data_IF_793598648822
#
_entry.id   IF_793598648822
#
_cell.length_a   1.000
_cell.length_b   1.000
_cell.length_c   1.000
_cell.angle_alpha   90.00
_cell.angle_beta   90.00
_cell.angle_gamma   90.00
#
_symmetry.space_group_name_H-M   'P 1'
#
loop_
_entity.id
_entity.type
_entity.pdbx_description
1 polymer ?
#
# COMPACT_ATOMS: atom_id res chain seq x y z
N UNK A 1 -13.86 -28.90 88.97
CA UNK A 1 -14.02 -30.50 89.80
C UNK A 1 -13.99 -31.19 88.30
N UNK A 2 -12.93 -32.08 88.02
CA UNK A 2 -13.07 -33.44 87.95
C UNK A 2 -12.34 -33.87 86.09
N UNK A 3 -11.16 -34.39 85.91
CA UNK A 3 -10.54 -35.03 85.37
C UNK A 3 -11.84 -36.19 84.92
N UNK A 4 -11.56 -37.40 83.90
CA UNK A 4 -10.38 -37.60 83.56
C UNK A 4 -10.54 -38.63 82.30
N UNK A 5 -10.10 -38.69 81.29
CA UNK A 5 -8.95 -39.80 81.41
C UNK A 5 -8.79 -41.00 80.08
N UNK A 6 -8.03 -40.68 79.00
CA UNK A 6 -7.50 -41.60 78.62
C UNK A 6 -8.52 -42.51 77.96
N UNK A 7 -7.73 -43.10 76.78
CA UNK A 7 -7.23 -44.26 76.01
C UNK A 7 -6.95 -44.17 74.81
N UNK A 8 -5.07 -44.02 74.15
CA UNK A 8 -4.66 -45.23 73.60
C UNK A 8 -5.44 -46.06 72.95
N UNK A 9 -4.96 -46.43 71.51
CA UNK A 9 -4.40 -47.73 71.22
C UNK A 9 -4.35 -46.99 69.65
N UNK A 10 -3.05 -47.19 69.31
CA UNK A 10 -2.08 -47.38 68.49
C UNK A 10 -2.63 -48.31 67.18
N UNK A 11 -2.24 -47.57 65.89
CA UNK A 11 -2.24 -48.60 64.58
C UNK A 11 -1.25 -47.68 63.83
N UNK A 12 -0.21 -48.02 64.71
CA UNK A 12 1.20 -47.94 63.55
C UNK A 12 1.28 -48.67 62.78
N UNK A 13 1.23 -48.35 61.60
CA UNK A 13 2.20 -49.88 60.22
C UNK A 13 0.67 -49.84 58.62
N UNK A 14 1.62 -49.86 57.71
CA UNK A 14 1.14 -50.30 56.19
C UNK A 14 0.49 -48.88 55.77
N UNK A 15 1.29 -47.73 55.27
CA UNK A 15 1.46 -47.05 54.29
C UNK A 15 2.23 -46.38 53.81
N UNK A 16 3.58 -47.05 53.57
CA UNK A 16 5.03 -46.80 52.82
C UNK A 16 5.14 -47.93 51.62
N UNK A 17 4.40 -47.85 50.87
CA UNK A 17 4.53 -48.74 49.21
C UNK A 17 4.00 -48.07 48.53
N UNK A 18 4.25 -46.75 48.01
CA UNK A 18 3.66 -46.35 46.82
C UNK A 18 4.17 -45.11 46.81
N UNK A 19 5.41 -44.64 46.51
CA UNK A 19 6.44 -44.04 45.94
C UNK A 19 7.45 -44.47 44.88
N UNK A 20 6.75 -45.40 44.08
CA UNK A 20 7.30 -45.87 42.70
C UNK A 20 6.61 -44.93 41.77
N UNK A 21 7.39 -43.43 41.98
CA UNK A 21 6.29 -42.64 40.84
C UNK A 21 7.10 -43.56 39.49
N UNK A 22 6.10 -43.80 38.36
CA UNK A 22 6.54 -43.71 37.55
C UNK A 22 7.33 -42.32 36.60
N UNK A 23 8.78 -42.74 37.08
CA UNK A 23 9.71 -42.06 36.11
C UNK A 23 9.31 -42.40 34.65
N UNK A 24 8.69 -42.27 33.34
CA UNK A 24 8.80 -42.35 32.41
C UNK A 24 10.04 -41.95 31.45
N UNK A 25 10.75 -42.56 31.11
CA UNK A 25 11.47 -41.70 30.45
C UNK A 25 10.83 -40.46 29.12
N UNK A 26 11.72 -39.34 29.56
CA UNK A 26 10.93 -38.25 28.69
C UNK A 26 11.14 -38.97 27.11
N UNK A 27 10.08 -39.02 26.22
CA UNK A 27 9.76 -38.98 25.08
C UNK A 27 10.80 -38.82 24.36
N UNK A 28 11.33 -39.39 23.80
CA UNK A 28 12.37 -38.54 22.75
C UNK A 28 12.02 -37.65 21.38
N UNK A 29 12.89 -36.57 21.39
CA UNK A 29 12.34 -35.78 20.52
C UNK A 29 12.03 -36.40 19.01
N UNK A 30 10.49 -36.00 18.46
CA UNK A 30 10.60 -36.41 17.05
C UNK A 30 11.75 -35.91 16.16
N UNK A 31 11.86 -36.78 15.06
CA UNK A 31 12.97 -36.73 14.18
C UNK A 31 12.43 -35.10 13.82
N UNK A 32 13.34 -34.22 13.24
CA UNK A 32 13.36 -33.12 12.39
C UNK A 32 12.15 -33.72 11.02
N UNK A 33 11.42 -32.46 10.92
CA UNK A 33 10.80 -32.76 9.90
C UNK A 33 11.77 -32.64 8.60
N UNK A 34 11.79 -33.62 7.57
CA UNK A 34 12.16 -32.80 6.34
C UNK A 34 11.74 -31.72 5.87
N UNK A 35 12.75 -30.71 4.89
CA UNK A 35 12.48 -29.57 4.72
C UNK A 35 11.76 -29.70 3.47
N UNK A 36 10.64 -28.87 3.53
CA UNK A 36 9.49 -28.88 2.48
C UNK A 36 10.30 -29.16 1.09
N UNK A 37 10.03 -29.02 0.01
CA UNK A 37 10.42 -29.60 -1.57
C UNK A 37 10.34 -27.49 -2.14
N UNK A 38 11.33 -27.91 -2.26
CA UNK A 38 11.54 -26.01 -3.16
C UNK A 38 10.20 -25.79 -4.02
N UNK A 39 9.81 -24.68 -3.56
CA UNK A 39 8.51 -23.93 -4.51
C UNK A 39 8.58 -24.14 -6.22
N UNK A 40 7.53 -24.56 -6.87
CA UNK A 40 8.00 -24.93 -8.26
C UNK A 40 8.53 -23.35 -8.47
N UNK A 41 9.11 -22.67 -9.69
CA UNK A 41 8.85 -21.57 -9.99
C UNK A 41 7.91 -21.31 -10.49
N UNK A 42 7.60 -19.90 -10.84
CA UNK A 42 6.69 -19.09 -10.60
C UNK A 42 6.32 -19.15 -12.55
N UNK A 43 5.53 -19.65 -12.79
CA UNK A 43 5.31 -19.39 -14.54
C UNK A 43 5.75 -17.69 -14.60
N UNK A 44 6.86 -17.73 -16.19
CA UNK A 44 6.77 -16.66 -16.33
C UNK A 44 5.48 -15.62 -16.99
N UNK A 45 5.54 -14.55 -16.26
CA UNK A 45 4.51 -13.53 -16.07
C UNK A 45 4.35 -13.46 -17.93
N UNK A 46 3.29 -13.12 -18.24
CA UNK A 46 2.68 -12.97 -19.93
C UNK A 46 3.59 -11.66 -19.80
N UNK A 47 4.49 -11.19 -20.86
CA UNK A 47 5.31 -10.06 -21.31
C UNK A 47 4.10 -8.91 -21.38
N UNK A 48 4.60 -8.20 -20.06
CA UNK A 48 3.64 -6.90 -20.24
C UNK A 48 4.59 -6.49 -21.36
N UNK A 49 3.49 -5.32 -21.94
CA UNK A 49 3.52 -4.33 -23.26
C UNK A 49 4.88 -3.79 -22.79
N UNK A 50 6.17 -3.63 -23.56
CA UNK A 50 7.05 -3.39 -23.26
C UNK A 50 6.93 -1.85 -23.08
N UNK A 51 7.69 -0.74 -22.31
CA UNK A 51 7.51 0.67 -22.48
C UNK A 51 8.26 1.15 -23.35
N UNK A 52 9.23 0.68 -24.91
CA UNK A 52 10.14 0.92 -25.57
C UNK A 52 9.22 0.33 -27.15
N UNK A 53 8.03 -0.31 -26.65
CA UNK A 53 6.98 -1.13 -28.02
C UNK A 53 6.11 -0.25 -28.18
N UNK A 54 6.27 0.60 -29.15
CA UNK A 54 5.80 1.37 -29.17
C UNK A 54 4.11 1.19 -30.43
N UNK A 55 4.51 0.38 -31.06
CA UNK A 55 3.41 -0.20 -31.79
C UNK A 55 2.81 -1.15 -31.37
N UNK A 56 3.11 -1.95 -30.05
CA UNK A 56 2.84 -3.07 -29.51
C UNK A 56 2.28 -4.46 -30.15
N UNK A 57 3.72 -4.40 -31.05
CA UNK A 57 4.09 -5.87 -32.29
C UNK A 57 4.88 -6.68 -31.63
N UNK A 58 5.67 -6.68 -30.13
CA UNK A 58 6.05 -7.13 -29.39
C UNK A 58 7.54 -7.43 -30.06
N UNK A 59 7.67 -6.78 -31.39
CA UNK A 59 9.27 -6.78 -31.40
C UNK A 59 9.86 -5.58 -31.67
N UNK A 60 11.03 -5.82 -31.04
CA UNK A 60 12.29 -4.13 -31.14
C UNK A 60 12.22 -3.72 -32.52
N UNK A 61 11.97 -2.80 -33.03
CA UNK A 61 11.93 -2.05 -34.22
C UNK A 61 12.89 -0.74 -34.23
N UNK A 62 14.89 -0.91 -34.81
CA UNK A 62 15.49 -0.47 -34.25
C UNK A 62 15.23 1.50 -35.08
N UNK A 63 14.17 1.23 -36.36
CA UNK A 63 13.85 2.75 -37.11
C UNK A 63 13.14 3.55 -36.03
N UNK A 64 12.05 2.59 -35.11
CA UNK A 64 10.99 3.35 -34.75
C UNK A 64 10.98 3.69 -33.03
N UNK A 65 11.34 2.46 -32.60
CA UNK A 65 12.00 2.15 -31.18
C UNK A 65 13.14 2.47 -30.27
N UNK A 66 14.28 2.67 -30.97
CA UNK A 66 15.41 2.82 -30.72
C UNK A 66 15.49 4.89 -30.46
N UNK A 67 14.74 4.71 -29.61
CA UNK A 67 14.65 6.33 -29.67
C UNK A 67 15.95 7.44 -28.70
N UNK A 68 17.06 6.74 -28.58
CA UNK A 68 18.27 7.66 -28.11
C UNK A 68 19.28 6.95 -29.09
N UNK A 69 18.85 6.52 -30.43
CA UNK A 69 19.82 6.09 -31.21
C UNK A 69 20.86 5.40 -30.84
N UNK A 70 20.52 4.75 -29.77
CA UNK A 70 22.49 3.56 -29.28
C UNK A 70 22.20 2.29 -30.26
N UNK A 71 21.53 2.24 -31.11
CA UNK A 71 21.44 0.74 -31.69
C UNK A 71 20.73 -0.20 -31.06
N UNK A 72 20.45 -0.33 -29.94
CA UNK A 72 19.79 -0.98 -29.38
C UNK A 72 18.63 -0.77 -28.56
N UNK A 73 17.27 -1.20 -28.80
CA UNK A 73 15.80 -1.24 -28.21
C UNK A 73 15.94 -1.79 -26.64
N UNK A 74 15.91 -0.97 -25.57
CA UNK A 74 15.72 -1.36 -24.59
C UNK A 74 15.01 -0.41 -23.47
N UNK A 75 15.38 -0.78 -22.28
CA UNK A 75 14.79 0.16 -21.27
C UNK A 75 15.12 1.52 -21.69
N UNK A 76 16.19 1.79 -21.95
CA UNK A 76 16.49 3.00 -21.97
C UNK A 76 15.57 4.05 -23.29
N UNK A 77 15.18 3.31 -24.15
CA UNK A 77 13.72 4.27 -25.19
C UNK A 77 12.43 4.05 -24.37
N UNK A 78 12.71 3.26 -23.31
CA UNK A 78 11.29 3.62 -22.53
C UNK A 78 11.12 5.37 -22.28
N UNK A 79 12.46 6.17 -21.95
CA UNK A 79 12.56 7.72 -22.02
C UNK A 79 11.42 8.25 -23.68
N UNK A 80 11.00 9.07 -23.24
CA UNK A 80 10.23 10.09 -24.08
C UNK A 80 11.85 11.04 -24.64
N UNK A 81 12.05 10.70 -25.96
CA UNK A 81 13.08 11.34 -26.29
C UNK A 81 13.52 12.71 -26.22
N UNK A 82 14.60 13.03 -25.34
CA UNK A 82 14.71 14.48 -24.58
C UNK A 82 14.22 15.07 -26.06
N UNK A 83 14.15 16.41 -25.59
CA UNK A 83 13.91 17.28 -26.72
C UNK A 83 12.02 17.14 -27.24
N UNK A 84 11.79 15.94 -27.77
CA UNK A 84 10.51 15.86 -28.32
C UNK A 84 9.10 15.96 -27.80
N UNK A 85 9.14 15.25 -26.43
CA UNK A 85 8.03 15.37 -25.19
C UNK A 85 8.20 16.02 -24.29
N UNK A 86 7.71 17.40 -23.77
CA UNK A 86 7.78 18.21 -22.71
C UNK A 86 5.99 17.83 -22.12
N UNK A 87 5.63 17.16 -21.17
CA UNK A 87 4.19 17.07 -20.89
C UNK A 87 3.89 17.65 -19.79
N UNK A 88 4.98 18.55 -19.18
CA UNK A 88 4.73 19.90 -18.32
C UNK A 88 4.32 21.21 -20.00
N UNK A 89 5.09 21.24 -20.82
CA UNK A 89 4.60 22.45 -21.61
C UNK A 89 2.97 21.81 -22.48
N UNK A 90 2.68 20.84 -22.54
CA UNK A 90 1.45 20.26 -23.12
C UNK A 90 0.07 20.09 -21.92
N UNK A 91 0.83 20.22 -20.87
CA UNK A 91 -0.14 20.66 -19.69
C UNK A 91 -0.50 21.80 -19.19
N UNK A 92 0.64 22.22 -19.58
CA UNK A 92 0.86 24.50 -18.98
C UNK A 92 -0.32 24.97 -20.18
N UNK A 93 0.01 24.51 -21.61
CA UNK A 93 -0.64 25.40 -22.75
C UNK A 93 -2.02 25.17 -22.36
N UNK A 94 -2.35 23.69 -22.28
CA UNK A 94 -4.04 23.26 -22.00
C UNK A 94 -4.50 23.40 -20.50
N UNK A 95 -3.90 24.00 -19.79
CA UNK A 95 -4.79 24.06 -18.68
C UNK A 95 -4.37 25.67 -18.49
N UNK A 96 -3.76 26.34 -19.42
CA UNK A 96 -3.93 28.07 -19.23
C UNK A 96 -5.03 28.54 -20.04
N UNK A 97 -5.75 27.33 -21.45
CA UNK A 97 -6.67 27.67 -21.96
C UNK A 97 -8.17 27.18 -21.38
N UNK A 98 -7.74 26.31 -20.28
CA UNK A 98 -8.51 25.31 -19.75
C UNK A 98 -8.41 25.30 -17.95
N UNK A 99 -8.73 26.13 -17.33
CA UNK A 99 -8.40 26.08 -15.96
C UNK A 99 -8.86 25.12 -15.66
N UNK A 100 -7.78 24.67 -14.35
CA UNK A 100 -8.45 23.31 -13.92
C UNK A 100 -9.52 23.19 -12.80
N UNK A 101 -10.67 22.18 -13.35
CA UNK A 101 -11.41 22.18 -12.22
C UNK A 101 -11.72 20.57 -11.64
N UNK A 102 -11.20 19.70 -11.60
CA UNK A 102 -11.12 18.25 -10.69
C UNK A 102 -10.01 17.07 -12.19
N UNK A 103 -10.40 16.43 -10.97
CA UNK A 103 -9.70 14.62 -11.63
C UNK A 103 -10.50 14.67 -13.33
N UNK A 104 -11.73 15.05 -12.88
CA UNK A 104 -12.15 14.74 -15.14
C UNK A 104 -11.25 15.01 -16.04
N UNK A 105 -10.99 16.22 -15.66
CA UNK A 105 -10.34 16.88 -16.55
C UNK A 105 -8.74 16.22 -16.99
N UNK A 106 -8.26 15.40 -16.01
CA UNK A 106 -7.09 14.29 -16.48
C UNK A 106 -7.55 13.03 -16.91
N UNK A 107 -9.10 12.41 -16.55
CA UNK A 107 -9.32 11.16 -16.95
C UNK A 107 -9.69 11.07 -18.48
N UNK A 108 -9.93 12.70 -18.96
CA UNK A 108 -10.38 13.02 -20.27
C UNK A 108 -9.38 12.15 -21.69
N UNK A 109 -8.42 12.55 -21.15
CA UNK A 109 -7.02 12.29 -21.86
C UNK A 109 -6.43 10.73 -21.43
N UNK A 110 -6.49 10.38 -19.99
CA UNK A 110 -5.77 9.20 -18.77
C UNK A 110 -7.01 8.37 -18.75
N UNK A 111 -7.72 8.23 -19.25
CA UNK A 111 -9.01 7.53 -19.16
C UNK A 111 -9.15 6.21 -18.07
N UNK A 112 -7.98 5.18 -18.11
CA UNK A 112 -7.69 4.34 -16.99
C UNK A 112 -6.71 4.47 -16.14
N UNK A 113 -6.25 5.88 -15.38
CA UNK A 113 -5.69 5.97 -14.57
C UNK A 113 -6.09 5.85 -13.67
N UNK A 114 -7.34 6.70 -13.42
CA UNK A 114 -8.18 6.45 -11.87
C UNK A 114 -8.30 5.20 -11.40
N UNK A 115 -8.95 3.80 -12.31
CA UNK A 115 -9.08 3.14 -12.33
C UNK A 115 -7.27 1.96 -11.79
N UNK A 116 -6.82 2.62 -12.17
CA UNK A 116 -5.39 1.72 -11.38
C UNK A 116 -4.96 2.23 -9.97
N UNK A 117 -4.82 3.53 -9.74
CA UNK A 117 -4.63 4.55 -8.77
C UNK A 117 -5.93 3.55 -7.95
N UNK A 118 -6.84 3.63 -7.78
CA UNK A 118 -7.64 3.31 -7.35
C UNK A 118 -7.67 1.50 -6.51
N UNK A 119 -6.82 0.99 -7.53
CA UNK A 119 -6.57 -0.53 -7.08
C UNK A 119 -5.07 -0.82 -5.75
N UNK A 120 -4.36 0.50 -5.73
CA UNK A 120 -3.14 0.72 -5.00
C UNK A 120 -3.52 0.92 -3.10
N UNK A 121 -2.43 0.38 -2.38
CA UNK A 121 -2.64 1.15 -0.83
C UNK A 121 -2.70 2.36 -0.95
N UNK A 122 -2.17 2.93 -1.95
CA UNK A 122 -2.46 4.81 -1.49
C UNK A 122 -3.55 4.95 -1.26
N UNK A 123 -4.38 4.73 -2.20
CA UNK A 123 -5.63 5.01 -2.43
C UNK A 123 -6.54 4.59 -1.04
N UNK A 124 -6.71 2.92 -1.03
CA UNK A 124 -7.12 2.33 -0.13
C UNK A 124 -6.74 2.47 1.27
N UNK A 125 -5.71 2.91 1.16
CA UNK A 125 -4.70 2.80 3.41
C UNK A 125 -5.41 1.58 3.41
N UNK A 126 -5.23 0.20 3.00
CA UNK A 126 -5.69 -0.58 3.39
C UNK A 126 -4.66 -2.06 2.48
N UNK A 127 -4.91 -3.18 2.88
CA UNK A 127 -4.15 -4.58 2.31
C UNK A 127 -4.28 -5.69 3.01
N UNK A 128 -4.28 -6.86 2.38
CA UNK A 128 -4.55 -8.27 3.15
C UNK A 128 -3.65 -8.33 3.91
N UNK A 129 -3.49 -8.80 5.58
CA UNK A 129 -3.11 -9.08 6.37
C UNK A 129 -2.34 -10.33 6.28
N UNK A 130 -1.15 -10.60 6.39
CA UNK A 130 -0.55 -11.86 6.56
C UNK A 130 0.63 -11.87 7.61
N UNK A 131 1.27 -13.02 8.20
CA UNK A 131 1.68 -13.20 9.08
C UNK A 131 1.01 -12.69 10.67
N UNK A 132 -0.08 -12.11 10.79
CA UNK A 132 -0.66 -11.62 11.97
C UNK A 132 -1.53 -12.87 12.81
N UNK A 133 -1.02 -13.10 13.73
CA UNK A 133 -1.81 -14.42 14.10
C UNK A 133 -3.69 -13.63 14.82
N UNK A 134 -4.59 -14.03 14.06
CA UNK A 134 -6.17 -14.00 14.28
C UNK A 134 -6.39 -12.88 13.37
N UNK A 135 -5.68 -12.37 12.57
CA UNK A 135 -6.20 -11.87 11.14
C UNK A 135 -5.54 -12.05 9.48
N UNK A 136 -5.57 -13.13 10.13
CA UNK A 136 -5.24 -13.99 8.73
C UNK A 136 -6.13 -14.03 7.35
N UNK A 137 -6.03 -13.26 6.72
CA UNK A 137 -6.81 -13.09 5.33
C UNK A 137 -8.29 -12.15 5.75
N UNK A 138 -7.50 -11.25 6.43
CA UNK A 138 -8.43 -10.09 6.52
C UNK A 138 -7.67 -8.92 5.94
N UNK A 139 -8.46 -7.53 5.67
CA UNK A 139 -8.25 -6.56 5.12
C UNK A 139 -8.15 -5.23 6.34
N UNK A 140 -6.73 -4.84 6.75
CA UNK A 140 -6.41 -3.63 7.29
C UNK A 140 -5.45 -2.87 7.17
N UNK A 141 -5.23 -1.65 7.93
CA UNK A 141 -4.25 -0.85 7.04
C UNK A 141 -4.73 0.54 7.91
N UNK A 142 -3.90 1.79 7.50
CA UNK A 142 -4.00 3.17 8.49
C UNK A 142 -5.34 3.37 8.38
N UNK A 143 -6.16 3.05 7.26
CA UNK A 143 -8.23 3.36 7.24
C UNK A 143 -8.79 2.94 8.53
N UNK A 144 -8.35 1.84 9.35
CA UNK A 144 -9.05 1.38 10.41
C UNK A 144 -8.39 1.05 11.46
N UNK A 145 -7.00 1.60 11.58
CA UNK A 145 -6.47 1.02 12.49
C UNK A 145 -5.80 2.31 13.03
N UNK A 146 -5.18 2.03 14.65
CA UNK A 146 -4.84 3.06 15.22
C UNK A 146 -3.47 3.32 14.42
N UNK A 147 -3.05 4.57 14.51
CA UNK A 147 -1.67 4.75 13.57
C UNK A 147 -0.54 5.09 14.76
N UNK A 148 0.44 5.76 14.24
CA UNK A 148 1.48 6.18 15.00
C UNK A 148 1.31 7.70 16.01
N UNK A 149 0.69 8.24 15.79
CA UNK A 149 -0.13 9.24 16.20
C UNK A 149 -1.27 9.00 17.59
N UNK A 150 -1.28 7.40 18.11
CA UNK A 150 -2.09 7.15 18.62
C UNK A 150 -3.66 7.07 18.39
N UNK A 151 -4.13 8.17 17.10
CA UNK A 151 -5.20 8.01 16.43
C UNK A 151 -5.75 7.33 15.40
N UNK A 152 -6.68 6.55 15.35
CA UNK A 152 -7.45 6.06 14.15
C UNK A 152 -7.96 6.94 13.17
N UNK A 153 -8.39 6.75 11.99
CA UNK A 153 -8.88 7.72 10.92
C UNK A 153 -10.25 7.88 10.89
N UNK A 154 -11.42 6.50 11.35
CA UNK A 154 -12.28 6.64 11.45
C UNK A 154 -12.47 7.95 12.76
N UNK A 155 -13.58 8.33 12.92
CA UNK A 155 -13.74 9.69 13.39
C UNK A 155 -12.62 11.45 13.32
N UNK A 156 -11.56 11.22 12.70
CA UNK A 156 -10.80 11.94 12.67
C UNK A 156 -10.42 12.23 10.98
N UNK A 157 -11.38 11.76 10.00
CA UNK A 157 -11.62 11.61 8.48
C UNK A 157 -10.66 12.34 7.92
N UNK A 158 -11.19 13.92 8.28
CA UNK A 158 -10.93 15.28 7.64
C UNK A 158 -9.29 15.77 8.21
N UNK A 159 -8.99 15.58 9.40
CA UNK A 159 -8.08 15.62 9.48
C UNK A 159 -6.70 14.44 9.04
N UNK A 160 -7.00 13.18 9.01
CA UNK A 160 -5.93 12.09 8.75
C UNK A 160 -5.83 12.12 7.25
N UNK A 161 -6.83 12.33 6.66
CA UNK A 161 -6.67 12.61 5.24
C UNK A 161 -6.26 13.68 4.30
N UNK A 162 -5.55 14.61 5.01
CA UNK A 162 -4.78 15.41 4.37
C UNK A 162 -3.40 14.87 3.74
N UNK A 163 -3.14 13.57 3.80
CA UNK A 163 -2.06 12.72 3.76
C UNK A 163 -2.58 11.92 2.08
N UNK A 164 -3.88 11.69 2.12
CA UNK A 164 -4.64 10.89 1.46
C UNK A 164 -4.31 11.21 -0.22
N UNK A 165 -4.31 10.52 -1.24
CA UNK A 165 -4.37 10.89 -2.45
C UNK A 165 -5.35 11.03 -3.12
N UNK A 166 -6.40 11.72 -2.41
CA UNK A 166 -7.89 12.10 -2.71
C UNK A 166 -8.37 13.26 -2.39
N UNK A 167 -9.55 13.54 -2.72
CA UNK A 167 -10.36 15.21 -2.57
C UNK A 167 -11.50 15.02 -1.47
N UNK A 168 -11.81 15.15 -0.50
CA UNK A 168 -12.91 15.63 0.30
C UNK A 168 -13.49 13.99 0.80
N UNK A 169 -12.29 13.54 1.76
CA UNK A 169 -12.17 12.76 2.77
C UNK A 169 -12.37 13.27 3.93
N UNK A 170 -14.05 14.02 4.54
CA UNK A 170 -13.89 14.26 5.70
C UNK A 170 -14.63 13.74 6.70
N UNK A 171 -15.78 12.55 6.26
CA UNK A 171 -16.34 11.91 7.40
C UNK A 171 -16.58 10.32 6.67
N UNK A 172 -16.67 9.37 7.48
CA UNK A 172 -17.13 8.14 7.06
C UNK A 172 -17.77 7.82 5.71
N UNK A 173 -18.37 8.85 5.44
CA UNK A 173 -19.24 8.18 3.94
C UNK A 173 -18.50 9.05 2.64
N UNK A 174 -17.30 9.25 2.75
CA UNK A 174 -16.78 9.02 1.07
C UNK A 174 -16.09 8.52 0.70
N UNK A 175 -16.44 8.48 -1.05
CA UNK A 175 -16.97 7.56 -1.55
C UNK A 175 -15.69 6.78 -2.55
N UNK A 176 -14.91 5.84 -1.81
CA UNK A 176 -13.95 5.13 -2.47
C UNK A 176 -13.70 4.53 -3.71
N UNK A 177 -15.35 4.49 -4.41
CA UNK A 177 -15.60 4.40 -5.92
C UNK A 177 -15.51 5.05 -6.96
N UNK A 178 -15.31 6.49 -6.74
CA UNK A 178 -15.07 7.40 -7.54
C UNK A 178 -14.18 7.72 -7.80
N UNK A 179 -13.56 7.59 -9.01
CA UNK A 179 -12.14 8.13 -9.73
C UNK A 179 -12.20 9.65 -9.79
N UNK A 180 -13.49 10.39 -9.70
CA UNK A 180 -13.18 11.90 -9.69
C UNK A 180 -12.85 12.55 -8.02
N UNK A 181 -12.93 11.47 -7.53
CA UNK A 181 -11.95 11.96 -5.78
C UNK A 181 -10.87 11.30 -5.80
N UNK A 182 -10.01 10.83 -6.96
CA UNK A 182 -8.73 10.65 -7.04
C UNK A 182 -7.84 12.22 -6.75
N UNK A 183 -7.15 12.27 -6.47
CA UNK A 183 -6.38 14.03 -7.06
C UNK A 183 -4.98 13.07 -7.49
N UNK A 184 -4.71 13.71 -8.78
CA UNK A 184 -3.95 13.28 -9.71
C UNK A 184 -2.67 14.23 -9.77
N UNK A 185 -3.11 14.99 -9.22
CA UNK A 185 -1.97 16.49 -8.75
C UNK A 185 -1.12 16.34 -7.32
N UNK A 186 -1.50 15.59 -6.38
CA UNK A 186 -0.85 15.19 -5.33
C UNK A 186 0.17 14.20 -5.61
N UNK A 187 0.56 13.83 -6.69
CA UNK A 187 1.11 12.87 -6.72
C UNK A 187 2.59 13.45 -8.13
N UNK A 188 2.13 14.25 -9.08
CA UNK A 188 1.95 14.57 -10.58
C UNK A 188 2.21 16.03 -10.36
N UNK A 189 1.77 17.00 -9.63
CA UNK A 189 2.18 18.29 -9.72
C UNK A 189 4.07 18.76 -9.05
N UNK A 190 4.05 19.98 -9.52
CA UNK A 190 5.41 19.94 -8.94
C UNK A 190 4.95 20.62 -7.29
N UNK A 191 6.04 19.77 -6.34
CA UNK A 191 5.58 19.65 -5.25
C UNK A 191 5.86 21.47 -4.49
N UNK A 192 6.42 22.26 -5.01
CA UNK A 192 6.45 23.54 -4.61
C UNK A 192 5.24 24.25 -4.80
N UNK A 193 4.37 23.86 -5.96
CA UNK A 193 3.11 24.43 -6.47
C UNK A 193 1.94 24.14 -5.85
N UNK A 194 2.05 22.88 -5.18
CA UNK A 194 0.99 22.25 -4.86
C UNK A 194 0.99 21.70 -3.21
N UNK A 195 -0.09 21.64 -2.33
CA UNK A 195 -0.08 21.29 -1.05
C UNK A 195 -1.59 21.27 -0.84
N UNK A 196 -1.55 20.66 0.04
CA UNK A 196 -3.24 19.76 0.35
C UNK A 196 -3.65 20.34 1.88
N UNK A 197 -4.55 20.53 2.14
CA UNK A 197 -5.24 21.04 3.29
C UNK A 197 -6.36 19.80 4.12
N UNK A 198 -7.21 20.26 4.97
CA UNK A 198 -8.45 19.29 5.73
C UNK A 198 -8.68 17.95 4.61
N UNK A 199 -9.51 17.34 4.83
CA UNK A 199 -10.10 16.17 4.28
C UNK A 199 -9.71 16.18 2.58
N UNK A 200 -8.02 16.14 2.59
CA UNK A 200 -7.23 16.42 1.48
C UNK A 200 -7.60 17.27 -0.05
N UNK A 201 -8.62 18.26 0.26
CA UNK A 201 -9.13 19.40 -0.63
C UNK A 201 -7.36 20.39 -0.55
N UNK A 202 -6.95 21.01 -2.16
CA UNK A 202 -5.96 21.62 -1.83
C UNK A 202 -6.00 22.68 -1.13
N UNK A 203 -5.00 23.45 -0.78
CA UNK A 203 -4.67 24.00 0.42
C UNK A 203 -5.29 24.99 -0.03
N UNK A 204 -5.78 26.63 0.84
CA UNK A 204 -5.88 27.98 0.26
C UNK A 204 -4.50 28.85 -0.47
N UNK A 205 -5.34 29.36 -1.69
CA UNK A 205 -3.90 29.63 -2.09
C UNK A 205 -3.27 29.16 -3.34
N UNK A 206 -3.23 27.96 -3.13
CA UNK A 206 -2.91 27.13 -4.24
C UNK A 206 -3.27 27.78 -5.77
N UNK A 207 -2.51 27.77 -6.96
CA UNK A 207 -3.04 27.76 -8.35
C UNK A 207 -2.79 26.57 -8.83
N UNK A 208 -4.34 26.58 -8.92
CA UNK A 208 -4.50 25.06 -9.83
C UNK A 208 -3.95 24.87 -11.03
N UNK A 209 -4.26 26.11 -11.61
CA UNK A 209 -3.98 26.48 -13.18
C UNK A 209 -2.39 25.55 -13.05
N UNK A 210 -1.33 26.51 -12.40
CA UNK A 210 -0.34 26.14 -12.37
C UNK A 210 0.47 25.12 -11.95
N UNK A 211 -0.47 24.78 -10.84
CA UNK A 211 -0.14 23.02 -10.27
C UNK A 211 -0.64 21.97 -11.42
N UNK A 212 -1.73 22.16 -12.42
CA UNK A 212 -1.97 21.40 -13.50
C UNK A 212 -1.29 21.51 -14.57
N UNK A 213 -0.68 22.60 -14.77
CA UNK A 213 0.43 23.09 -15.90
C UNK A 213 1.94 22.00 -15.71
N UNK A 214 1.92 22.20 -14.38
CA UNK A 214 3.45 21.44 -14.00
C UNK A 214 3.29 19.93 -13.70
N UNK A 215 2.83 19.01 -13.85
CA UNK A 215 2.39 17.78 -13.86
C UNK A 215 3.24 17.05 -14.83
N UNK A 216 4.30 16.18 -14.47
CA UNK A 216 4.87 15.61 -14.47
C UNK A 216 5.27 14.10 -14.23
N UNK A 217 6.21 13.21 -14.14
CA UNK A 217 6.63 11.95 -13.41
C UNK A 217 6.20 11.99 -12.08
N UNK A 218 5.75 11.68 -11.04
CA UNK A 218 6.47 11.70 -9.69
C UNK A 218 7.44 11.82 -9.22
N UNK A 219 7.98 12.18 -8.11
CA UNK A 219 9.47 12.28 -7.97
C UNK A 219 9.21 12.17 -6.51
N UNK A 220 10.34 12.31 -5.49
CA UNK A 220 10.42 11.79 -4.28
C UNK A 220 9.99 12.65 -3.48
N UNK A 221 10.24 13.91 -3.87
CA UNK A 221 9.53 15.18 -2.89
C UNK A 221 7.63 15.33 -3.00
N UNK A 222 6.96 14.37 -4.08
CA UNK A 222 5.46 14.24 -3.82
C UNK A 222 5.04 12.93 -2.90
N UNK A 223 5.85 12.32 -2.50
CA UNK A 223 6.11 11.04 -1.74
C UNK A 223 6.15 11.34 -0.54
N UNK A 224 6.56 12.37 0.18
CA UNK A 224 6.67 13.29 1.30
C UNK A 224 8.65 13.00 1.72
N UNK A 225 8.92 14.02 2.47
CA UNK A 225 9.86 14.38 2.77
C UNK A 225 9.82 13.68 4.46
#
# INVERSE_FOLDING_TARGET
MRKPSLLFSTFLTAAFLCLGGCAGDDGRDGAAGTDGAPGSSGTDGTNGLNCWDLNQNGVADLATEDTDKNGTVDVNDCRAPSGAYDPAGLHKGYFTENPYTGTSQCLYCHGRSGDDVMKTAHWKWEGTVSGIKGFEGTTHGKKDLINNFCLAVPTNEGRCAQCHIGYGWKDANFDFKSEENVDCLACHADAATYGKSTAGNPAEGVDLVAAAGSVRRPTRQNCGS
#
